data_IF_299806450222
#
_entry.id   IF_299806450222
#
_cell.length_a   1.000
_cell.length_b   1.000
_cell.length_c   1.000
_cell.angle_alpha   90.00
_cell.angle_beta   90.00
_cell.angle_gamma   90.00
#
_symmetry.space_group_name_H-M   'P 1'
#
loop_
_entity.id
_entity.type
_entity.pdbx_description
1 polymer ?
#
# COMPACT_ATOMS: atom_id res chain seq x y z
N UNK A 1 0.45 -11.02 -25.35
CA UNK A 1 -0.82 -10.04 -24.74
C UNK A 1 -0.42 -8.73 -23.95
N UNK A 2 -0.07 -7.70 -24.10
CA UNK A 2 0.36 -6.63 -23.22
C UNK A 2 -1.20 -5.88 -22.83
N UNK A 3 -1.24 -5.89 -21.44
CA UNK A 3 -2.33 -5.29 -20.55
C UNK A 3 -1.60 -4.37 -19.90
N UNK A 4 -1.78 -3.01 -20.63
CA UNK A 4 -1.54 -1.70 -20.07
C UNK A 4 -2.82 -1.47 -19.10
N UNK A 5 -2.39 -1.23 -17.36
CA UNK A 5 -3.39 -0.69 -16.62
C UNK A 5 -3.36 0.44 -16.46
N UNK A 6 -4.68 0.86 -16.97
CA UNK A 6 -4.49 2.68 -17.01
C UNK A 6 -4.88 3.12 -15.82
N UNK A 7 -3.77 3.61 -14.70
CA UNK A 7 -4.43 4.54 -13.35
C UNK A 7 -5.11 5.86 -13.84
N UNK A 8 -5.55 6.20 -13.63
CA UNK A 8 -6.84 7.41 -13.91
C UNK A 8 -6.79 8.12 -12.22
N UNK A 9 -5.75 9.28 -12.01
CA UNK A 9 -5.60 9.99 -11.12
C UNK A 9 -5.98 11.90 -11.89
N UNK A 10 -6.90 11.86 -11.30
CA UNK A 10 -7.48 13.43 -11.35
C UNK A 10 -7.27 14.35 -10.77
N UNK A 11 -6.66 15.65 -10.87
CA UNK A 11 -5.71 16.56 -10.24
C UNK A 11 -6.01 17.79 -10.64
N UNK A 12 -7.13 18.37 -10.19
CA UNK A 12 -7.01 19.71 -10.68
C UNK A 12 -6.38 21.03 -9.72
N UNK A 13 -5.54 21.67 -10.68
CA UNK A 13 -4.88 22.22 -10.20
C UNK A 13 -4.62 23.85 -11.13
N UNK A 14 -5.63 24.70 -9.89
CA UNK A 14 -5.38 26.28 -10.67
C UNK A 14 -4.16 27.12 -10.14
N UNK A 15 -3.57 27.22 -11.12
CA UNK A 15 -1.84 28.16 -11.60
C UNK A 15 -1.99 29.41 -11.56
N UNK A 16 -1.42 30.11 -10.58
CA UNK A 16 -0.96 31.29 -10.77
C UNK A 16 0.78 31.73 -10.46
N UNK A 17 1.28 32.04 -11.60
CA UNK A 17 2.71 31.72 -12.26
C UNK A 17 3.64 33.36 -11.20
N UNK A 18 4.05 33.01 -10.67
CA UNK A 18 4.84 34.09 -10.63
C UNK A 18 7.00 33.43 -11.11
N UNK A 19 7.10 34.33 -12.50
CA UNK A 19 8.82 33.94 -12.44
C UNK A 19 9.53 34.71 -11.75
N UNK A 20 10.20 33.64 -11.49
CA UNK A 20 11.73 34.57 -10.33
C UNK A 20 12.69 32.95 -10.29
N UNK A 21 13.77 33.06 -11.21
CA UNK A 21 15.14 32.18 -10.64
C UNK A 21 15.68 30.85 -10.57
N UNK A 22 15.75 29.95 -12.19
CA UNK A 22 16.00 28.67 -11.70
C UNK A 22 17.75 28.84 -11.13
N UNK A 23 17.59 28.49 -9.66
CA UNK A 23 18.55 28.07 -9.33
C UNK A 23 18.62 26.43 -9.65
N UNK A 24 19.55 25.86 -10.62
CA UNK A 24 19.57 24.67 -11.03
C UNK A 24 20.21 23.89 -9.76
N UNK A 25 19.52 23.52 -8.77
CA UNK A 25 19.69 22.56 -8.10
C UNK A 25 19.64 21.28 -8.89
N UNK A 26 20.34 20.50 -9.15
CA UNK A 26 20.07 18.95 -9.28
C UNK A 26 19.48 18.54 -7.96
N UNK A 27 18.17 18.54 -7.91
CA UNK A 27 17.76 17.94 -6.49
C UNK A 27 17.43 17.21 -6.51
N UNK A 28 17.91 16.18 -5.93
CA UNK A 28 17.02 14.76 -5.57
C UNK A 28 15.43 15.63 -5.07
N UNK A 29 14.80 14.81 -6.06
CA UNK A 29 13.05 15.43 -5.79
C UNK A 29 12.99 15.00 -4.26
N UNK A 30 12.56 15.68 -3.91
CA UNK A 30 12.06 16.01 -2.63
C UNK A 30 11.35 15.02 -2.45
N UNK A 31 11.15 13.70 -1.38
CA UNK A 31 10.63 12.94 -0.88
C UNK A 31 9.30 13.86 -0.16
N UNK A 32 7.73 13.79 -0.28
CA UNK A 32 7.08 14.10 0.52
C UNK A 32 6.65 13.28 1.05
N UNK A 33 6.48 13.70 2.46
CA UNK A 33 5.76 12.47 3.94
C UNK A 33 4.60 12.64 3.27
N UNK A 34 4.08 11.05 3.46
CA UNK A 34 2.66 10.72 3.52
C UNK A 34 1.95 11.08 5.16
N UNK A 35 0.61 11.88 4.46
CA UNK A 35 -0.04 12.07 5.85
C UNK A 35 -0.60 10.83 5.78
N UNK A 36 0.23 9.89 7.59
CA UNK A 36 -0.54 8.77 8.12
C UNK A 36 -1.69 8.31 8.56
N UNK A 37 -2.37 10.03 8.85
CA UNK A 37 -3.38 9.38 9.99
C UNK A 37 -4.98 9.68 8.81
N UNK A 38 -4.28 10.00 7.20
CA UNK A 38 -4.84 10.04 6.50
C UNK A 38 -5.06 9.14 5.33
N UNK A 39 -4.14 8.71 5.58
CA UNK A 39 -3.89 7.65 4.17
C UNK A 39 -4.07 6.43 5.27
N UNK A 40 -4.26 5.48 3.88
CA UNK A 40 -4.50 3.39 4.43
C UNK A 40 -4.09 3.05 3.47
N UNK A 41 -3.27 1.60 3.32
CA UNK A 41 -2.37 0.59 2.25
C UNK A 41 -3.67 0.05 2.03
N UNK A 42 -4.79 -0.35 0.95
CA UNK A 42 -5.55 -1.31 0.82
C UNK A 42 -4.80 -2.14 -0.07
N UNK A 43 -4.50 -3.97 0.52
CA UNK A 43 -3.90 -4.84 -0.69
C UNK A 43 -5.29 -5.49 -1.02
N UNK A 44 -4.95 -5.61 -2.12
CA UNK A 44 -5.77 -7.24 -3.02
C UNK A 44 -5.18 -7.96 -3.37
N UNK A 45 -5.16 -9.37 -2.58
CA UNK A 45 -4.51 -10.47 -2.64
C UNK A 45 -5.43 -11.33 -3.34
N UNK A 46 -5.02 -11.56 -4.55
CA UNK A 46 -5.46 -12.98 -5.86
C UNK A 46 -4.56 -14.08 -5.46
N UNK A 47 -4.97 -15.46 -5.81
CA UNK A 47 -4.33 -16.42 -6.31
C UNK A 47 -4.34 -15.99 -7.50
N UNK A 48 -3.06 -16.98 -7.93
CA UNK A 48 -2.62 -17.67 -9.74
C UNK A 48 -2.00 -18.53 -9.77
N UNK A 49 -1.99 -19.77 -10.92
CA UNK A 49 -1.29 -21.27 -10.67
C UNK A 49 -1.86 -21.98 -10.35
N UNK A 50 -0.87 -23.16 -9.90
CA UNK A 50 -1.58 -24.58 -10.10
C UNK A 50 -2.27 -24.97 -8.22
N UNK A 51 -1.64 -23.49 -7.26
CA UNK A 51 -1.95 -23.46 -6.26
C UNK A 51 -2.88 -23.09 -5.56
N UNK A 52 -4.23 -22.44 -6.80
CA UNK A 52 -5.24 -21.95 -7.16
C UNK A 52 -6.28 -22.25 -5.55
N UNK A 53 -6.17 -24.10 -6.08
CA UNK A 53 -7.60 -24.71 -5.68
C UNK A 53 -7.14 -24.20 -4.16
N UNK A 54 -6.72 -24.33 -3.44
CA UNK A 54 -6.30 -23.89 -2.31
C UNK A 54 -6.53 -22.55 -0.87
N UNK A 55 -6.88 -21.46 -1.50
CA UNK A 55 -6.83 -20.28 -1.23
C UNK A 55 -7.90 -19.24 -2.05
N UNK A 56 -8.25 -18.49 -0.93
CA UNK A 56 -9.58 -17.07 -1.17
C UNK A 56 -8.53 -15.81 -1.91
N UNK A 57 -9.51 -15.37 -2.46
CA UNK A 57 -9.03 -13.72 -2.42
C UNK A 57 -9.39 -13.05 -1.46
N UNK A 58 -8.27 -12.29 -1.14
CA UNK A 58 -9.00 -11.39 0.13
C UNK A 58 -8.18 -9.73 -0.17
N UNK A 59 -8.92 -9.05 1.03
CA UNK A 59 -8.38 -7.59 1.07
C UNK A 59 -8.23 -7.35 1.90
N UNK A 60 -7.00 -7.02 2.03
CA UNK A 60 -6.33 -6.36 3.48
C UNK A 60 -6.02 -4.70 3.59
N UNK A 61 -6.52 -4.53 5.03
CA UNK A 61 -6.23 -2.93 5.11
C UNK A 61 -4.91 -3.27 5.83
N UNK A 62 -4.34 -1.93 5.54
CA UNK A 62 -2.99 -1.81 6.82
C UNK A 62 -3.11 0.05 6.94
N UNK A 63 -2.76 0.14 8.36
CA UNK A 63 -2.34 1.43 8.82
C UNK A 63 -1.05 1.58 8.43
N UNK A 64 -0.56 3.15 7.89
CA UNK A 64 0.98 3.64 8.04
C UNK A 64 1.25 3.96 8.80
N UNK A 65 2.04 3.37 9.68
CA UNK A 65 3.08 3.82 10.57
C UNK A 65 3.97 5.07 9.83
N UNK A 66 4.97 4.50 8.76
CA UNK A 66 5.41 5.87 8.33
C UNK A 66 5.26 5.65 6.07
N UNK A 67 5.51 7.07 5.66
CA UNK A 67 5.21 6.95 4.54
C UNK A 67 6.19 8.23 3.78
N UNK A 68 6.67 8.00 2.85
CA UNK A 68 7.05 8.87 2.00
C UNK A 68 7.33 8.70 0.00
N UNK A 69 6.87 9.74 -0.71
CA UNK A 69 6.53 9.52 -2.03
C UNK A 69 7.57 10.49 -2.54
N UNK A 70 8.30 10.11 -3.59
CA UNK A 70 8.98 11.14 -4.40
C UNK A 70 8.40 10.77 -6.15
N UNK A 71 7.48 11.95 -6.03
CA UNK A 71 6.72 11.91 -7.83
C UNK A 71 7.55 12.36 -9.12
N UNK A 72 8.43 12.72 -8.65
CA UNK A 72 9.37 12.97 -9.97
C UNK A 72 10.37 11.64 -10.72
N UNK A 73 10.55 11.74 -11.90
CA UNK A 73 11.66 10.41 -12.39
C UNK A 73 13.08 10.23 -11.88
N UNK A 74 13.15 9.41 -10.96
CA UNK A 74 12.89 8.49 -11.07
C UNK A 74 11.97 8.33 -9.67
N UNK A 75 10.40 7.97 -9.78
CA UNK A 75 9.85 7.96 -9.14
C UNK A 75 10.05 6.85 -7.58
N UNK A 76 9.69 7.00 -6.67
CA UNK A 76 9.80 6.42 -5.89
C UNK A 76 8.77 6.65 -4.25
N UNK A 77 8.70 5.40 -3.95
CA UNK A 77 7.87 5.43 -2.42
C UNK A 77 8.41 4.30 -1.80
N UNK A 78 7.97 4.65 -0.37
CA UNK A 78 8.33 3.96 0.55
C UNK A 78 7.16 3.97 1.57
N UNK A 79 7.15 2.57 2.22
CA UNK A 79 5.57 2.68 3.36
C UNK A 79 6.19 1.89 4.53
N UNK A 80 6.17 1.87 5.64
CA UNK A 80 6.24 1.25 6.50
C UNK A 80 4.48 0.97 7.19
N UNK A 81 4.61 -0.27 7.82
CA UNK A 81 3.26 -0.92 8.29
C UNK A 81 3.42 -1.89 9.76
N UNK A 82 2.66 -1.97 10.84
CA UNK A 82 2.65 -2.24 11.60
C UNK A 82 2.42 -4.02 11.23
N UNK A 83 2.90 -5.25 10.96
CA UNK A 83 2.23 -6.46 10.93
C UNK A 83 0.61 -6.68 11.40
N UNK A 84 0.52 -6.44 12.90
CA UNK A 84 -0.19 -6.61 13.97
C UNK A 84 -1.37 -5.33 13.93
N UNK A 85 -1.17 -4.77 12.98
CA UNK A 85 -2.18 -4.12 12.52
C UNK A 85 -3.33 -3.93 11.16
N UNK A 86 -2.67 -5.15 10.36
CA UNK A 86 -3.33 -5.80 9.27
C UNK A 86 -4.61 -6.41 9.36
N UNK A 87 -5.43 -6.01 8.60
CA UNK A 87 -7.00 -6.48 8.75
C UNK A 87 -7.31 -6.37 7.68
N UNK A 88 -7.80 -7.69 7.90
CA UNK A 88 -8.83 -8.41 6.81
C UNK A 88 -10.12 -8.10 6.33
N UNK A 89 -10.59 -7.77 5.50
CA UNK A 89 -11.74 -6.96 5.28
C UNK A 89 -12.65 -7.94 4.96
N UNK A 90 -12.44 -8.30 3.87
CA UNK A 90 -13.65 -9.58 2.93
C UNK A 90 -14.76 -9.69 3.66
N UNK A 91 -15.52 -8.36 2.94
CA UNK A 91 -17.07 -7.79 3.05
C UNK A 91 -17.77 -9.45 3.19
N UNK A 92 -17.58 -10.32 1.87
CA UNK A 92 -18.33 -11.52 1.07
C UNK A 92 -18.08 -12.53 2.16
N UNK A 93 -17.17 -12.94 3.24
CA UNK A 93 -16.97 -13.73 4.24
C UNK A 93 -17.66 -13.29 5.32
N UNK A 94 -18.42 -14.49 6.13
CA UNK A 94 -19.28 -14.76 6.62
C UNK A 94 -17.88 -14.06 7.86
N UNK A 95 -18.43 -13.71 9.23
CA UNK A 95 -17.19 -12.88 10.23
C UNK A 95 -16.12 -13.86 11.02
N UNK A 96 -16.81 -14.93 11.32
CA UNK A 96 -16.34 -16.31 11.78
C UNK A 96 -15.09 -16.63 10.94
N UNK A 97 -15.49 -16.65 9.91
CA UNK A 97 -14.57 -17.27 8.53
C UNK A 97 -13.17 -16.26 8.29
N UNK A 98 -13.81 -14.47 8.70
CA UNK A 98 -12.91 -13.52 8.46
C UNK A 98 -12.20 -13.72 9.80
N UNK A 99 -12.42 -14.06 10.93
CA UNK A 99 -11.34 -13.72 12.00
C UNK A 99 -10.51 -15.18 11.77
N UNK A 100 -10.74 -16.00 11.22
CA UNK A 100 -10.49 -17.53 11.24
C UNK A 100 -9.05 -17.07 10.32
N UNK A 101 -9.42 -16.42 9.20
CA UNK A 101 -8.47 -16.12 7.77
C UNK A 101 -7.41 -15.07 8.89
N UNK A 102 -8.01 -14.24 9.76
CA UNK A 102 -7.45 -12.90 10.45
C UNK A 102 -5.93 -13.37 11.00
N UNK A 103 -6.67 -14.76 11.82
CA UNK A 103 -6.38 -15.18 13.05
C UNK A 103 -4.57 -15.79 12.12
N UNK A 104 -4.69 -16.72 11.16
CA UNK A 104 -4.32 -17.38 9.92
C UNK A 104 -2.86 -16.49 9.33
N UNK A 105 -3.57 -15.39 8.83
CA UNK A 105 -2.27 -14.12 8.47
C UNK A 105 -1.63 -13.46 9.01
N UNK A 106 -1.90 -13.53 10.77
CA UNK A 106 -0.81 -12.83 11.56
C UNK A 106 -0.13 -13.79 12.20
N UNK A 107 -0.45 -15.39 12.10
CA UNK A 107 -0.05 -16.36 12.52
C UNK A 107 1.62 -16.45 12.08
N UNK A 108 2.41 -17.92 12.42
CA UNK A 108 3.54 -18.03 12.32
C UNK A 108 3.73 -19.04 10.58
N UNK A 109 2.39 -19.60 10.01
CA UNK A 109 2.23 -19.62 8.68
C UNK A 109 2.51 -18.64 7.67
N UNK A 110 2.08 -17.90 8.17
CA UNK A 110 1.98 -16.31 7.14
C UNK A 110 2.84 -15.27 6.88
N UNK A 111 2.61 -14.28 8.56
CA UNK A 111 3.25 -13.58 8.26
C UNK A 111 4.28 -13.73 9.42
N UNK A 112 3.73 -14.25 10.54
CA UNK A 112 4.72 -14.31 11.88
C UNK A 112 4.73 -13.18 12.70
N UNK A 113 3.49 -12.72 13.28
CA UNK A 113 3.84 -10.89 13.50
C UNK A 113 4.20 -11.07 14.47
N UNK A 114 4.40 -11.74 15.03
CA UNK A 114 4.97 -12.05 17.21
C UNK A 114 6.24 -11.77 16.71
N UNK A 115 6.99 -12.35 15.45
CA UNK A 115 8.26 -12.37 14.94
C UNK A 115 8.74 -11.44 14.30
N UNK A 116 8.24 -10.72 12.79
CA UNK A 116 7.75 -10.05 12.68
C UNK A 116 7.21 -8.51 12.45
N UNK A 117 7.45 -7.73 13.30
CA UNK A 117 6.64 -6.65 13.58
C UNK A 117 6.27 -5.97 12.49
N UNK A 118 7.19 -5.71 11.57
CA UNK A 118 6.94 -4.65 10.71
C UNK A 118 7.62 -5.06 9.05
N UNK A 119 6.73 -4.31 8.16
CA UNK A 119 6.83 -4.74 6.88
C UNK A 119 7.17 -3.19 6.20
N UNK A 120 8.21 -3.24 5.71
CA UNK A 120 9.19 -1.75 5.14
C UNK A 120 9.78 -2.50 3.71
#
# INVERSE_FOLDING_TARGET
MRRQFLICVTLASAFLASAGEERARAGLAAALAVDVDRSTLTISVYKSGLFSAFADNHLVRARLAEGSLTPDPPGAASIVVHARDLEVLDPDLPADKRREVQARMLGPEVLDADRYGEIA
#
